data_IF_865565551569
#
_entry.id   IF_865565551569
#
_cell.length_a   1.000
_cell.length_b   1.000
_cell.length_c   1.000
_cell.angle_alpha   90.00
_cell.angle_beta   90.00
_cell.angle_gamma   90.00
#
_symmetry.space_group_name_H-M   'P 1'
#
loop_
_entity.id
_entity.type
_entity.pdbx_description
1 polymer ?
#
# COMPACT_ATOMS: atom_id res chain seq x y z
N UNK A 1 12.46 40.83 23.96
CA UNK A 1 13.23 39.54 23.84
C UNK A 1 13.15 38.18 24.78
N UNK A 2 11.85 38.35 25.58
CA UNK A 2 11.07 37.20 26.95
C UNK A 2 10.06 36.72 26.06
N UNK A 3 9.27 37.47 25.26
CA UNK A 3 8.22 37.23 24.65
C UNK A 3 8.15 35.90 23.24
N UNK A 4 9.19 36.23 22.93
CA UNK A 4 9.89 34.71 21.63
C UNK A 4 9.70 33.23 22.11
N UNK A 5 10.09 33.44 23.65
CA UNK A 5 10.28 31.89 23.84
C UNK A 5 9.58 30.92 24.72
N UNK A 6 8.35 32.23 24.78
CA UNK A 6 7.13 31.46 25.60
C UNK A 6 5.96 30.93 24.53
N UNK A 7 6.36 31.64 23.25
CA UNK A 7 5.49 31.37 22.20
C UNK A 7 6.19 30.44 21.68
N UNK A 8 7.22 29.81 21.60
CA UNK A 8 7.94 28.76 20.87
C UNK A 8 7.83 27.33 22.18
N UNK A 9 7.96 28.00 23.19
CA UNK A 9 7.34 26.58 24.03
C UNK A 9 5.94 26.48 24.00
N UNK A 10 4.78 27.18 23.71
CA UNK A 10 3.74 26.79 23.76
C UNK A 10 3.18 26.25 22.63
N UNK A 11 3.84 26.45 21.31
CA UNK A 11 3.66 26.03 19.87
C UNK A 11 4.41 24.93 20.03
N UNK A 12 5.52 24.47 20.71
CA UNK A 12 6.28 23.43 21.39
C UNK A 12 5.31 21.91 22.39
N UNK A 13 4.49 22.37 22.93
CA UNK A 13 3.65 21.62 24.06
C UNK A 13 2.40 21.65 23.54
N UNK A 14 1.13 22.82 22.44
CA UNK A 14 0.21 22.70 21.36
C UNK A 14 0.69 21.49 20.63
N UNK A 15 1.33 21.34 19.63
CA UNK A 15 2.13 19.87 19.09
C UNK A 15 2.33 19.12 19.50
N UNK A 16 3.06 18.68 20.47
CA UNK A 16 2.68 17.78 21.87
C UNK A 16 1.47 17.22 22.19
N UNK A 17 0.78 17.91 22.87
CA UNK A 17 -1.07 17.79 23.16
C UNK A 17 -1.70 17.13 21.86
N UNK A 18 -1.18 17.53 20.35
CA UNK A 18 -1.88 17.14 19.41
C UNK A 18 -1.66 16.32 18.67
N UNK A 19 -0.18 15.70 18.81
CA UNK A 19 0.21 14.20 18.74
C UNK A 19 -0.35 13.58 19.52
N UNK A 20 -0.70 13.38 20.40
CA UNK A 20 -2.04 12.69 21.59
C UNK A 20 -2.62 11.52 20.37
N UNK A 21 -3.43 12.62 19.78
CA UNK A 21 -4.48 11.52 19.08
C UNK A 21 -4.19 10.35 18.74
N UNK A 22 -3.02 10.92 17.07
CA UNK A 22 -2.53 10.20 16.52
C UNK A 22 -1.58 9.07 17.20
N UNK A 23 -0.94 9.61 18.08
CA UNK A 23 -0.49 8.83 18.79
C UNK A 23 -0.96 7.25 19.83
N UNK A 24 -2.08 7.74 20.15
CA UNK A 24 -3.32 7.02 20.81
C UNK A 24 -4.38 6.38 19.63
N UNK A 25 -4.53 6.75 18.27
CA UNK A 25 -4.88 5.98 17.55
C UNK A 25 -3.70 4.88 16.89
N UNK A 26 -2.48 5.33 16.67
CA UNK A 26 -0.97 4.27 16.42
C UNK A 26 -0.89 3.74 18.01
N UNK A 27 -1.22 4.26 19.54
CA UNK A 27 -1.06 3.42 20.16
C UNK A 27 -1.85 2.04 21.20
N UNK A 28 -3.55 2.66 20.09
CA UNK A 28 -4.68 1.70 20.70
C UNK A 28 -4.76 0.89 19.05
N UNK A 29 -4.07 1.26 18.18
CA UNK A 29 -3.12 -0.07 17.09
C UNK A 29 -2.54 -1.14 17.69
N UNK A 30 -0.99 0.07 18.33
CA UNK A 30 0.25 -1.56 19.23
C UNK A 30 -0.58 -2.25 20.38
N UNK A 31 -1.57 -1.71 20.90
CA UNK A 31 -1.78 -2.33 21.53
C UNK A 31 -2.89 -3.46 20.92
N UNK A 32 -3.77 -3.59 20.60
CA UNK A 32 -4.52 -4.50 19.79
C UNK A 32 -3.42 -5.41 18.98
N UNK A 33 -2.38 -4.99 18.21
CA UNK A 33 -1.70 -5.72 17.84
C UNK A 33 -0.78 -6.89 18.44
N UNK A 34 -0.38 -6.03 19.95
CA UNK A 34 0.72 -7.36 20.65
C UNK A 34 -0.34 -8.50 21.10
N UNK A 35 -1.41 -8.55 20.93
CA UNK A 35 -2.03 -9.38 21.69
C UNK A 35 -2.94 -10.36 20.44
N UNK A 36 -2.92 -10.00 19.02
CA UNK A 36 -2.66 -10.87 18.69
C UNK A 36 -1.47 -11.95 18.12
N UNK A 37 -1.73 -13.32 18.16
CA UNK A 37 -0.58 -14.14 18.06
C UNK A 37 -0.07 -13.82 16.37
N UNK A 38 0.92 -14.54 15.68
CA UNK A 38 1.18 -14.41 14.51
C UNK A 38 0.66 -15.11 13.82
N UNK A 39 -0.52 -16.08 14.11
CA UNK A 39 -0.97 -16.61 13.12
C UNK A 39 -2.32 -16.14 12.66
N UNK A 40 -2.77 -15.36 13.96
CA UNK A 40 -4.42 -14.22 13.59
C UNK A 40 -4.00 -13.45 12.99
N UNK A 41 -2.69 -12.88 13.13
CA UNK A 41 -2.05 -11.88 12.23
C UNK A 41 -2.02 -11.95 10.46
N UNK A 42 -1.35 -13.29 10.44
CA UNK A 42 -1.47 -13.88 9.18
C UNK A 42 -2.74 -14.16 8.63
N UNK A 43 -3.67 -14.88 9.08
CA UNK A 43 -5.14 -14.83 8.56
C UNK A 43 -5.73 -13.32 8.22
N UNK A 44 -5.09 -12.46 8.94
CA UNK A 44 -5.87 -11.56 8.61
C UNK A 44 -5.49 -10.70 7.56
N UNK A 45 -3.67 -11.39 7.06
CA UNK A 45 -3.33 -10.25 6.18
C UNK A 45 -3.56 -11.11 4.61
N UNK A 46 -4.06 -12.72 4.76
CA UNK A 46 -4.92 -13.62 3.48
C UNK A 46 -5.85 -13.05 3.29
N UNK A 47 -6.61 -12.56 4.29
CA UNK A 47 -8.34 -11.98 4.11
C UNK A 47 -8.60 -10.87 2.94
N UNK A 48 -6.63 -9.75 4.13
CA UNK A 48 -7.49 -8.66 3.57
C UNK A 48 -7.21 -8.52 2.30
N UNK A 49 -5.45 -8.91 1.94
CA UNK A 49 -5.31 -9.10 0.43
C UNK A 49 -6.28 -9.85 -0.51
N UNK A 50 -6.69 -11.00 -0.40
CA UNK A 50 -7.95 -11.55 -1.11
C UNK A 50 -8.93 -10.60 -1.37
N UNK A 51 -9.21 -9.73 -0.46
CA UNK A 51 -10.29 -8.52 -0.52
C UNK A 51 -9.88 -7.80 -1.48
N UNK A 52 -8.67 -7.32 -1.31
CA UNK A 52 -7.73 -6.30 -2.07
C UNK A 52 -8.02 -6.71 -3.65
N UNK A 53 -7.05 -7.80 -3.60
CA UNK A 53 -7.23 -8.40 -5.01
C UNK A 53 -7.96 -8.69 -5.90
N UNK A 54 -9.43 -9.02 -5.34
CA UNK A 54 -10.47 -9.14 -5.79
C UNK A 54 -11.46 -7.55 -5.92
N UNK A 55 -10.89 -6.79 -5.87
CA UNK A 55 -11.59 -5.37 -5.72
C UNK A 55 -10.44 -4.27 -6.51
N UNK A 56 -9.72 -4.36 -6.62
CA UNK A 56 -8.83 -4.07 -7.66
C UNK A 56 -8.97 -3.41 -9.54
N UNK A 57 -9.76 -4.37 -9.76
CA UNK A 57 -9.89 -4.27 -11.52
C UNK A 57 -11.37 -3.97 -11.31
N UNK A 58 -12.02 -4.02 -9.86
CA UNK A 58 -13.60 -3.12 -10.08
C UNK A 58 -13.28 -1.70 -9.70
N UNK A 59 -12.02 -0.91 -9.43
CA UNK A 59 -11.87 0.14 -9.90
C UNK A 59 -11.88 0.62 -11.51
N UNK A 60 -11.07 0.13 -12.65
CA UNK A 60 -11.65 0.58 -13.62
C UNK A 60 -12.88 0.45 -14.16
N UNK A 61 -13.45 -0.48 -13.60
CA UNK A 61 -15.30 -0.82 -13.96
C UNK A 61 -16.09 0.24 -13.05
N UNK A 62 -15.59 0.78 -12.18
CA UNK A 62 -16.53 1.64 -11.30
C UNK A 62 -16.48 3.19 -11.45
N UNK A 63 -14.78 3.49 -12.10
CA UNK A 63 -14.20 5.14 -12.53
C UNK A 63 -14.75 5.08 -14.36
N UNK A 64 -14.72 4.01 -15.09
CA UNK A 64 -15.40 4.10 -16.52
C UNK A 64 -16.90 4.57 -16.31
N UNK A 65 -17.95 3.67 -15.29
CA UNK A 65 -19.51 4.07 -15.14
C UNK A 65 -19.29 5.37 -14.57
N UNK A 66 -18.86 5.62 -13.85
CA UNK A 66 -18.96 6.89 -13.48
C UNK A 66 -18.63 8.56 -13.99
N UNK A 67 -17.48 8.03 -15.26
CA UNK A 67 -17.05 8.98 -16.37
C UNK A 67 -17.80 8.68 -17.29
N UNK A 68 -17.92 7.91 -17.73
CA UNK A 68 -19.61 7.54 -19.28
C UNK A 68 -20.79 8.59 -18.57
N UNK A 69 -21.29 8.53 -16.92
CA UNK A 69 -22.40 8.40 -16.45
C UNK A 69 -22.54 10.55 -16.55
N UNK A 70 -21.75 10.97 -15.59
CA UNK A 70 -20.81 12.23 -15.96
C UNK A 70 -20.78 13.00 -17.62
N UNK A 71 -20.21 12.24 -18.53
CA UNK A 71 -19.98 12.35 -20.19
C UNK A 71 -18.49 12.76 -20.07
N UNK A 72 -17.38 12.45 -19.57
CA UNK A 72 -16.33 12.88 -19.35
C UNK A 72 -15.67 11.47 -19.97
N UNK A 73 -14.56 11.84 -20.62
CA UNK A 73 -13.38 10.82 -21.45
C UNK A 73 -12.72 9.85 -19.96
N UNK A 74 -12.56 8.86 -19.76
CA UNK A 74 -11.70 8.09 -18.76
C UNK A 74 -10.56 8.43 -18.75
N UNK A 75 -9.65 8.92 -19.60
CA UNK A 75 -8.49 9.80 -19.82
C UNK A 75 -8.29 10.87 -19.52
N UNK A 76 -9.09 11.59 -19.20
CA UNK A 76 -9.00 13.49 -19.21
C UNK A 76 -8.84 13.55 -17.57
N UNK A 77 -8.53 14.49 -17.27
CA UNK A 77 -8.05 15.41 -16.20
C UNK A 77 -9.42 14.68 -14.57
N UNK A 78 -10.87 14.86 -15.49
CA UNK A 78 -11.84 15.16 -14.94
C UNK A 78 -12.00 13.10 -14.52
N UNK A 79 -11.49 12.77 -15.48
CA UNK A 79 -11.61 11.00 -15.36
C UNK A 79 -10.92 10.77 -14.42
N UNK A 80 -9.60 10.70 -14.33
CA UNK A 80 -8.35 10.63 -13.71
C UNK A 80 -8.17 11.14 -11.78
N UNK A 81 -9.79 12.45 -11.82
CA UNK A 81 -9.77 12.18 -10.35
C UNK A 81 -10.94 11.55 -10.33
N UNK A 82 -11.64 11.32 -10.85
CA UNK A 82 -12.79 10.06 -10.75
C UNK A 82 -11.95 9.06 -9.97
N UNK A 83 -11.01 8.44 -10.94
CA UNK A 83 -10.84 7.42 -10.71
C UNK A 83 -9.68 7.23 -9.21
N UNK A 84 -8.93 8.44 -8.44
CA UNK A 84 -8.47 8.94 -7.84
C UNK A 84 -9.49 9.16 -6.55
N UNK A 85 -10.58 9.32 -6.78
CA UNK A 85 -11.19 9.42 -5.56
C UNK A 85 -12.25 7.67 -5.28
N UNK A 86 -12.26 7.41 -6.21
CA UNK A 86 -12.88 5.71 -6.31
C UNK A 86 -11.27 5.06 -5.68
N UNK A 87 -10.13 5.31 -5.97
CA UNK A 87 -9.13 4.44 -5.66
C UNK A 87 -9.27 4.82 -3.74
N UNK A 88 -9.08 6.22 -3.69
CA UNK A 88 -9.08 6.57 -2.14
C UNK A 88 -10.57 5.92 -1.47
N UNK A 89 -11.67 6.02 -1.62
CA UNK A 89 -12.57 5.03 -1.02
C UNK A 89 -12.23 3.85 -1.02
N UNK A 90 -11.67 2.76 -1.86
CA UNK A 90 -11.12 1.34 -1.90
C UNK A 90 -10.06 1.39 -0.64
N UNK A 91 -8.80 2.15 -0.58
CA UNK A 91 -7.80 2.22 0.08
C UNK A 91 -8.31 2.79 1.56
N UNK A 92 -9.22 3.36 1.66
CA UNK A 92 -10.05 4.09 3.03
C UNK A 92 -10.58 2.45 3.60
N UNK A 93 -11.27 1.90 2.98
CA UNK A 93 -12.55 0.76 3.34
C UNK A 93 -10.87 -0.58 3.85
N UNK A 94 -10.13 -0.35 3.22
CA UNK A 94 -9.18 -1.35 3.40
C UNK A 94 -8.01 -0.97 4.38
N UNK A 95 -8.20 0.12 4.93
CA UNK A 95 -7.19 0.67 5.51
C UNK A 95 -7.86 0.56 7.05
N UNK A 96 -9.80 0.50 7.39
CA UNK A 96 -10.32 0.53 8.30
C UNK A 96 -10.50 -0.79 8.25
N UNK A 97 -10.40 -1.72 7.67
CA UNK A 97 -10.82 -3.39 8.02
C UNK A 97 -8.88 -3.99 8.02
N UNK A 98 -8.26 -3.71 8.13
CA UNK A 98 -6.50 -3.15 7.89
C UNK A 98 -6.34 -3.11 9.63
N UNK A 99 -7.04 -1.95 9.96
CA UNK A 99 -7.19 -1.47 11.42
C UNK A 99 -7.96 -2.77 12.73
N UNK A 100 -9.00 -3.06 12.45
CA UNK A 100 -9.72 -3.82 12.78
C UNK A 100 -9.53 -5.42 12.72
N UNK A 101 -8.36 -6.11 11.91
CA UNK A 101 -7.95 -7.10 11.92
C UNK A 101 -6.25 -7.00 12.42
N UNK A 102 -6.31 -6.33 13.03
CA UNK A 102 -5.02 -6.14 14.14
C UNK A 102 -3.81 -5.78 12.87
N UNK A 103 -3.83 -4.43 12.51
CA UNK A 103 -3.12 -4.04 11.41
C UNK A 103 -1.93 -4.89 10.69
N UNK A 104 -3.32 -5.13 10.08
CA UNK A 104 -3.13 -6.37 8.57
C UNK A 104 -2.71 -6.07 7.45
N UNK A 105 -1.82 -6.33 6.89
CA UNK A 105 -1.48 -5.55 5.49
C UNK A 105 -1.77 -6.19 4.15
N UNK A 106 -1.91 -5.90 3.51
CA UNK A 106 -2.62 -6.69 1.98
C UNK A 106 -0.79 -6.61 1.05
N UNK A 107 -0.25 -5.86 1.55
CA UNK A 107 0.76 -5.89 0.50
C UNK A 107 2.50 -5.89 1.31
N UNK A 108 2.93 -6.42 0.64
CA UNK A 108 4.30 -7.30 0.89
C UNK A 108 5.29 -6.26 0.91
N UNK A 109 5.36 -4.98 0.25
CA UNK A 109 6.02 -4.47 -0.16
C UNK A 109 5.94 -2.89 0.91
N UNK A 110 5.06 -2.54 1.44
CA UNK A 110 4.07 -1.84 2.00
C UNK A 110 4.77 -2.89 3.46
N UNK A 111 4.77 -4.10 4.04
CA UNK A 111 5.27 -4.33 5.28
C UNK A 111 6.84 -4.18 5.40
N UNK A 112 7.30 -4.92 4.38
CA UNK A 112 9.21 -4.30 4.06
C UNK A 112 9.37 -2.88 4.65
N UNK A 113 8.47 -2.13 3.63
CA UNK A 113 9.22 -0.84 4.19
C UNK A 113 8.91 -0.15 5.63
N UNK A 114 7.86 -0.65 6.26
CA UNK A 114 7.26 0.12 7.33
C UNK A 114 8.10 -0.42 8.63
N UNK A 115 8.69 -2.01 8.03
CA UNK A 115 9.34 -2.70 9.26
C UNK A 115 11.00 -2.02 9.36
N UNK A 116 11.55 -2.06 7.71
CA UNK A 116 12.69 -1.26 7.71
C UNK A 116 13.45 0.24 7.85
N UNK A 117 11.62 0.76 7.92
CA UNK A 117 11.58 2.67 8.62
C UNK A 117 11.61 2.21 10.27
N UNK A 118 11.29 0.89 10.72
CA UNK A 118 11.11 1.04 12.25
C UNK A 118 9.69 1.38 12.89
N UNK A 119 8.63 1.68 11.94
CA UNK A 119 6.74 2.03 11.92
C UNK A 119 6.34 0.85 12.23
N UNK A 120 7.05 -0.47 12.09
CA UNK A 120 6.36 -1.69 12.18
C UNK A 120 7.28 -2.63 13.44
N UNK A 121 7.16 -1.88 14.24
CA UNK A 121 7.76 -2.75 15.79
C UNK A 121 8.01 -4.37 15.94
N UNK A 122 6.23 -4.52 16.05
CA UNK A 122 6.29 -5.84 16.21
C UNK A 122 6.63 -6.84 14.68
N UNK A 123 6.90 -6.60 13.79
CA UNK A 123 7.03 -7.17 12.64
C UNK A 123 8.72 -8.08 12.73
N UNK A 124 8.74 -9.04 12.34
CA UNK A 124 9.69 -9.73 12.72
C UNK A 124 10.53 -10.40 11.12
N UNK A 125 11.41 -10.67 10.74
CA UNK A 125 11.61 -11.53 9.72
C UNK A 125 10.42 -12.83 9.70
N UNK A 126 10.81 -13.23 10.99
CA UNK A 126 10.20 -14.42 10.86
C UNK A 126 8.34 -14.25 10.48
N UNK A 127 7.73 -13.46 11.17
CA UNK A 127 6.88 -12.81 11.15
C UNK A 127 6.62 -12.24 9.59
N UNK A 128 7.36 -11.86 9.20
CA UNK A 128 7.16 -12.04 7.48
C UNK A 128 6.67 -13.29 6.53
N UNK A 129 7.94 -14.56 7.18
CA UNK A 129 8.51 -15.20 6.28
C UNK A 129 7.06 -16.19 6.49
N UNK A 130 6.17 -15.86 7.29
CA UNK A 130 4.83 -16.40 7.73
C UNK A 130 3.58 -15.60 6.96
N UNK A 131 3.89 -14.70 6.84
CA UNK A 131 2.79 -13.64 6.19
C UNK A 131 2.52 -13.51 4.86
N UNK A 132 4.06 -13.35 4.18
CA UNK A 132 3.96 -13.30 2.68
C UNK A 132 3.12 -14.45 1.82
N UNK A 133 3.65 -15.63 2.38
CA UNK A 133 2.86 -16.76 1.83
C UNK A 133 1.12 -16.98 1.74
N UNK A 134 1.00 -16.19 3.06
CA UNK A 134 -0.34 -16.09 3.15
C UNK A 134 -1.16 -14.90 2.74
N UNK A 135 -0.43 -13.99 2.48
CA UNK A 135 -0.52 -12.78 1.33
C UNK A 135 -0.88 -13.77 -0.22
N UNK A 136 0.06 -14.09 -0.47
CA UNK A 136 0.10 -14.42 -1.67
C UNK A 136 -0.94 -15.33 -2.02
N UNK A 137 -1.36 -16.54 -0.93
CA UNK A 137 -2.11 -17.25 -1.82
C UNK A 137 -3.35 -16.30 -1.40
N UNK A 138 -4.26 -15.69 -0.43
CA UNK A 138 -5.05 -14.35 -0.25
C UNK A 138 -5.35 -14.06 -1.84
N UNK A 139 -4.27 -13.49 -2.57
CA UNK A 139 -4.24 -12.86 -3.75
C UNK A 139 -4.67 -14.09 -5.05
N UNK A 140 -4.22 -15.07 -5.33
CA UNK A 140 -4.53 -16.10 -5.97
C UNK A 140 -5.67 -16.48 -5.37
N UNK A 141 -6.71 -16.57 -3.92
CA UNK A 141 -8.27 -16.85 -3.88
C UNK A 141 -9.22 -15.26 -4.75
N UNK A 142 -8.19 -14.16 -4.39
CA UNK A 142 -8.88 -12.72 -4.56
C UNK A 142 -9.08 -13.03 -6.15
N UNK A 143 -7.94 -13.01 -6.67
CA UNK A 143 -8.04 -12.77 -8.57
C UNK A 143 -8.62 -14.07 -8.82
N UNK A 144 -8.66 -15.71 -8.33
CA UNK A 144 -10.08 -16.47 -8.78
C UNK A 144 -11.49 -16.00 -8.51
N UNK A 145 -11.81 -15.40 -7.74
CA UNK A 145 -12.94 -15.10 -7.62
C UNK A 145 -13.53 -14.10 -8.44
N UNK A 146 -12.63 -12.76 -8.59
CA UNK A 146 -12.98 -11.78 -9.40
C UNK A 146 -12.88 -12.46 -10.74
N UNK A 147 -12.23 -13.31 -10.96
CA UNK A 147 -12.77 -13.84 -12.92
C UNK A 147 -13.67 -14.54 -12.79
N UNK A 148 -14.04 -15.15 -12.07
CA UNK A 148 -15.24 -15.53 -11.88
C UNK A 148 -16.59 -15.17 -11.69
N UNK A 149 -16.55 -14.36 -11.10
CA UNK A 149 -17.87 -13.29 -11.11
C UNK A 149 -17.98 -12.08 -12.20
N UNK A 150 -16.92 -11.46 -12.49
CA UNK A 150 -16.91 -10.54 -13.32
C UNK A 150 -17.74 -10.85 -14.53
N UNK A 151 -18.69 -9.59 -15.02
CA UNK A 151 -19.75 -9.77 -15.85
C UNK A 151 -18.44 -9.87 -17.48
N UNK A 152 -19.22 -10.28 -18.20
CA UNK A 152 -18.75 -10.67 -19.37
C UNK A 152 -18.29 -9.32 -20.21
N UNK A 153 -18.96 -8.16 -20.12
CA UNK A 153 -18.73 -6.95 -20.74
C UNK A 153 -17.28 -6.33 -19.86
N UNK A 154 -17.25 -6.75 -18.72
CA UNK A 154 -16.20 -6.07 -17.94
C UNK A 154 -14.86 -7.11 -17.79
N UNK A 155 -15.02 -7.82 -18.34
CA UNK A 155 -13.81 -8.85 -18.54
C UNK A 155 -12.43 -8.34 -19.06
N UNK A 156 -12.91 -7.06 -20.05
CA UNK A 156 -11.16 -6.57 -20.49
C UNK A 156 -10.67 -5.58 -19.50
N UNK A 157 -11.12 -5.67 -18.29
CA UNK A 157 -10.48 -5.32 -17.18
C UNK A 157 -9.68 -5.95 -16.52
N UNK A 158 -10.15 -7.25 -16.54
CA UNK A 158 -8.81 -7.95 -15.96
C UNK A 158 -7.41 -7.94 -16.89
N UNK A 159 -7.31 -8.06 -17.76
CA UNK A 159 -5.76 -8.13 -18.25
C UNK A 159 -5.28 -9.08 -18.25
N UNK A 160 -5.56 -10.15 -17.73
CA UNK A 160 -4.53 -11.23 -16.83
C UNK A 160 -3.57 -10.66 -15.71
N UNK A 161 -3.95 -9.54 -15.14
CA UNK A 161 -3.67 -8.84 -14.14
C UNK A 161 -1.99 -7.82 -14.64
N UNK A 162 -1.43 -7.95 -13.62
CA UNK A 162 0.25 -7.37 -13.81
C UNK A 162 1.23 -8.38 -14.54
N UNK A 163 1.77 -7.88 -15.72
CA UNK A 163 2.72 -8.91 -16.64
C UNK A 163 3.61 -8.11 -17.20
N UNK A 164 4.84 -8.62 -17.53
CA UNK A 164 5.88 -8.28 -18.21
C UNK A 164 5.75 -7.63 -19.25
N UNK A 165 5.56 -6.30 -20.19
CA UNK A 165 4.99 -5.96 -21.49
C UNK A 165 6.85 -5.21 -22.20
N UNK A 166 7.86 -5.75 -21.56
CA UNK A 166 8.82 -4.73 -21.94
C UNK A 166 10.01 -5.86 -21.87
N UNK A 167 11.45 -5.86 -22.09
CA UNK A 167 12.15 -6.68 -21.78
C UNK A 167 12.41 -7.04 -20.01
N UNK A 168 12.84 -7.98 -19.83
CA UNK A 168 13.14 -8.46 -18.13
C UNK A 168 13.32 -6.85 -17.69
N UNK A 169 14.85 -6.47 -17.92
CA UNK A 169 16.04 -5.67 -16.69
C UNK A 169 14.87 -3.95 -16.82
N UNK A 170 13.99 -4.00 -18.15
CA UNK A 170 13.68 -2.80 -18.04
C UNK A 170 12.54 -2.77 -16.95
N UNK A 171 11.99 -4.05 -17.29
CA UNK A 171 10.58 -4.18 -16.84
C UNK A 171 10.93 -4.27 -14.68
N UNK A 172 12.18 -5.09 -14.74
CA UNK A 172 12.55 -5.31 -13.43
C UNK A 172 12.89 -3.77 -12.73
N UNK A 173 13.67 -2.97 -13.50
CA UNK A 173 13.76 -1.73 -12.95
C UNK A 173 12.53 -0.50 -12.66
N UNK A 174 11.61 -1.10 -14.18
CA UNK A 174 10.11 -0.28 -13.21
C UNK A 174 10.03 -0.67 -12.41
N UNK A 175 9.27 -1.95 -11.79
CA UNK A 175 8.97 -2.30 -10.72
C UNK A 175 9.59 -2.08 -9.83
N UNK A 176 10.97 -1.84 -8.95
CA UNK A 176 11.59 -1.17 -8.48
C UNK A 176 11.54 0.33 -8.32
N UNK A 177 11.59 0.99 -9.22
CA UNK A 177 11.39 2.33 -8.82
C UNK A 177 10.03 2.28 -9.16
N UNK A 178 9.01 1.85 -9.37
CA UNK A 178 7.73 2.31 -8.95
C UNK A 178 7.43 2.46 -7.70
N UNK A 179 8.05 0.92 -7.21
CA UNK A 179 7.54 0.21 -5.54
C UNK A 179 8.51 1.55 -4.81
N UNK A 180 9.68 1.85 -4.56
CA UNK A 180 10.42 3.23 -4.25
C UNK A 180 9.78 4.08 -4.39
N UNK A 181 9.03 5.28 -5.35
CA UNK A 181 8.02 6.32 -5.37
C UNK A 181 7.22 5.77 -4.41
N UNK A 182 6.00 5.00 -4.68
CA UNK A 182 4.68 4.94 -3.29
C UNK A 182 5.41 4.41 -1.92
N UNK A 183 6.58 3.91 -1.92
CA UNK A 183 7.00 3.36 -0.39
C UNK A 183 7.59 4.65 -0.07
N UNK A 184 8.29 5.85 -0.66
CA UNK A 184 8.73 7.17 -0.32
C UNK A 184 7.47 7.82 0.13
N UNK A 185 6.56 7.57 -1.09
CA UNK A 185 5.38 8.65 -0.78
C UNK A 185 3.87 8.26 0.42
N UNK A 186 4.22 6.91 0.79
CA UNK A 186 3.72 6.45 2.03
C UNK A 186 4.32 6.89 3.00
N UNK A 187 6.01 6.78 3.42
CA UNK A 187 6.52 7.60 4.30
C UNK A 187 6.33 8.80 4.18
N UNK A 188 6.35 9.74 3.74
CA UNK A 188 6.33 11.38 3.87
C UNK A 188 5.09 11.34 4.04
N UNK A 189 3.82 10.86 3.72
CA UNK A 189 2.42 11.25 3.84
C UNK A 189 2.24 10.61 5.52
N UNK A 190 2.85 9.75 5.75
CA UNK A 190 2.77 9.20 7.17
C UNK A 190 3.74 10.17 8.13
N UNK A 191 4.81 10.98 8.01
CA UNK A 191 5.59 11.25 8.71
C UNK A 191 5.30 13.12 8.51
N UNK A 192 5.96 13.74 7.63
CA UNK A 192 5.19 14.67 7.22
C UNK A 192 4.01 15.36 6.92
N UNK A 193 2.80 14.55 6.10
CA UNK A 193 1.45 14.63 5.35
C UNK A 193 0.83 15.37 6.54
N UNK A 194 -0.45 15.98 6.04
CA UNK A 194 -1.60 16.21 6.69
C UNK A 194 -2.19 15.18 8.27
N UNK A 195 -2.82 15.95 8.88
CA UNK A 195 -3.03 15.08 10.27
C UNK A 195 -4.49 14.67 9.99
N UNK A 196 -5.23 14.67 9.14
CA UNK A 196 -6.40 14.30 8.37
C UNK A 196 -6.09 12.86 8.01
N UNK A 197 -6.60 11.77 8.78
CA UNK A 197 -6.48 10.70 7.98
C UNK A 197 -7.12 10.13 6.32
N UNK A 198 -8.41 10.65 6.05
CA UNK A 198 -9.24 10.54 4.92
C UNK A 198 -8.01 11.52 3.87
N UNK A 199 -7.39 12.42 3.92
CA UNK A 199 -6.42 13.54 3.24
C UNK A 199 -5.30 12.56 2.84
N UNK A 200 -4.39 11.89 4.28
CA UNK A 200 -3.76 11.07 3.93
C UNK A 200 -3.79 9.72 2.80
N UNK A 201 -5.13 9.14 2.81
CA UNK A 201 -5.37 7.82 2.41
C UNK A 201 -5.85 8.34 0.56
N UNK A 202 -5.99 9.72 0.86
CA UNK A 202 -6.49 10.32 -0.67
C UNK A 202 -5.21 10.81 -1.20
N UNK A 203 -4.31 11.00 -1.14
CA UNK A 203 -2.58 11.82 -1.29
C UNK A 203 -2.06 10.13 -1.53
N UNK A 204 -2.11 9.13 -0.95
CA UNK A 204 -1.49 7.83 -1.41
C UNK A 204 -2.32 7.57 -3.19
N UNK A 205 -3.91 7.88 -2.71
CA UNK A 205 -4.11 7.46 -3.92
C UNK A 205 -3.89 8.01 -5.22
N UNK A 206 -3.64 9.49 -5.07
CA UNK A 206 -3.01 10.33 -5.75
C UNK A 206 -2.03 9.38 -6.77
N UNK A 207 -0.99 9.16 -5.82
CA UNK A 207 0.28 8.76 -6.01
C UNK A 207 0.16 7.54 -6.66
N UNK A 208 -0.39 6.82 -6.32
CA UNK A 208 -0.79 5.51 -6.21
C UNK A 208 -1.27 5.53 -7.93
N UNK A 209 -2.48 5.81 -8.49
CA UNK A 209 -2.98 6.08 -9.72
C UNK A 209 -1.65 6.85 -10.72
N UNK A 210 -1.47 7.55 -9.88
CA UNK A 210 -0.22 8.27 -11.03
C UNK A 210 1.04 7.77 -11.44
N UNK A 211 1.11 6.73 -10.03
CA UNK A 211 2.33 5.97 -10.58
C UNK A 211 2.38 4.66 -11.33
N UNK A 212 0.92 3.85 -11.24
CA UNK A 212 -0.03 2.83 -12.09
C UNK A 212 -0.20 3.65 -13.65
N UNK A 213 -0.31 4.90 -13.93
CA UNK A 213 -0.14 5.28 -15.21
C UNK A 213 1.13 5.44 -15.95
N UNK A 214 1.94 5.93 -15.04
CA UNK A 214 3.42 6.01 -15.74
C UNK A 214 4.05 4.25 -16.07
N UNK A 215 3.80 3.80 -15.01
CA UNK A 215 4.37 1.92 -14.80
C UNK A 215 3.37 1.23 -16.22
N UNK A 216 2.13 1.86 -16.25
CA UNK A 216 1.07 0.75 -16.87
C UNK A 216 1.80 -0.07 -18.18
N UNK A 217 2.77 0.80 -18.85
CA UNK A 217 2.86 0.20 -20.39
C UNK A 217 4.06 -0.70 -20.27
N UNK A 218 5.18 -0.43 -18.46
CA UNK A 218 5.91 -1.48 -18.50
C UNK A 218 5.66 -3.33 -17.98
N UNK A 219 4.85 -3.14 -16.89
CA UNK A 219 4.62 -4.53 -16.15
C UNK A 219 3.20 -4.48 -15.86
N UNK A 220 2.28 -3.50 -16.08
CA UNK A 220 1.11 -3.28 -15.25
C UNK A 220 1.41 -2.84 -14.27
N UNK A 221 1.91 -1.91 -13.36
CA UNK A 221 2.13 -2.14 -12.49
C UNK A 221 1.58 -2.23 -11.00
N UNK A 222 2.08 -3.30 -10.30
CA UNK A 222 1.86 -3.76 -9.06
C UNK A 222 1.96 -3.10 -8.14
N UNK A 223 3.36 -2.93 -7.53
CA UNK A 223 3.64 -2.32 -6.57
C UNK A 223 3.46 -2.98 -5.22
N UNK A 224 2.77 -4.43 -5.25
CA UNK A 224 2.65 -5.71 -4.38
C UNK A 224 2.97 -6.85 -4.81
N UNK A 225 3.57 -7.48 -4.07
CA UNK A 225 3.83 -8.72 -4.83
C UNK A 225 3.24 -10.15 -4.97
N UNK A 226 2.26 -9.90 -3.69
CA UNK A 226 1.21 -11.38 -3.66
C UNK A 226 -0.28 -10.45 -4.39
N UNK A 227 -0.44 -8.76 -4.79
CA UNK A 227 -1.30 -9.13 -5.82
C UNK A 227 -0.59 -9.40 -7.16
N UNK A 228 0.60 -9.61 -7.57
CA UNK A 228 1.44 -9.59 -8.88
C UNK A 228 1.03 -11.29 -8.53
N UNK A 229 1.24 -12.25 -7.93
CA UNK A 229 1.46 -13.43 -7.59
C UNK A 229 -0.09 -13.97 -7.73
N UNK A 230 -0.64 -13.21 -7.05
CA UNK A 230 -2.43 -13.87 -7.29
C UNK A 230 -2.77 -14.03 -8.99
N UNK A 231 -2.47 -13.30 -9.73
CA UNK A 231 -2.35 -13.03 -11.00
C UNK A 231 -1.86 -13.75 -11.95
N UNK A 232 -0.69 -14.18 -11.66
CA UNK A 232 0.24 -15.30 -11.86
C UNK A 232 0.00 -16.32 -11.90
N UNK A 233 -0.21 -16.68 -10.76
CA UNK A 233 -0.72 -17.82 -10.19
C UNK A 233 -2.12 -18.93 -11.48
N UNK A 234 -2.67 -17.64 -12.09
CA UNK A 234 -3.59 -18.11 -13.01
C UNK A 234 -3.18 -18.39 -13.99
N UNK A 235 -2.14 -17.51 -14.45
CA UNK A 235 -1.80 -18.13 -16.05
C UNK A 235 -0.38 -18.88 -15.83
N UNK A 236 -0.31 -19.83 -14.60
CA UNK A 236 0.98 -21.16 -14.38
C UNK A 236 2.11 -20.10 -14.57
N UNK A 237 2.44 -18.31 -14.18
CA UNK A 237 4.26 -17.61 -14.22
C UNK A 237 4.76 -17.15 -13.52
N UNK A 238 3.49 -17.74 -11.88
CA UNK A 238 4.01 -17.16 -10.50
C UNK A 238 5.29 -17.86 -10.14
N UNK A 239 5.73 -18.73 -10.39
CA UNK A 239 6.78 -19.74 -10.41
C UNK A 239 8.06 -19.88 -11.31
N UNK A 240 7.94 -18.37 -12.23
CA UNK A 240 9.14 -18.47 -13.05
C UNK A 240 9.85 -17.37 -12.72
N UNK A 241 11.90 -17.77 -12.11
CA UNK A 241 12.52 -16.48 -12.23
C UNK A 241 12.39 -14.99 -12.53
N UNK A 242 11.94 -14.96 -14.09
CA UNK A 242 11.26 -13.73 -14.30
C UNK A 242 10.40 -13.29 -13.42
N UNK A 243 9.58 -13.60 -13.24
CA UNK A 243 8.55 -13.00 -12.29
C UNK A 243 8.83 -12.71 -10.81
N UNK A 244 9.70 -13.76 -10.22
CA UNK A 244 10.35 -13.56 -8.94
C UNK A 244 11.11 -12.12 -9.16
N UNK A 245 11.88 -12.15 -9.67
CA UNK A 245 12.80 -11.14 -9.88
C UNK A 245 12.16 -9.95 -10.27
N UNK A 246 11.34 -9.44 -11.09
CA UNK A 246 10.48 -8.22 -11.59
C UNK A 246 9.77 -7.83 -10.34
N UNK A 247 8.80 -9.18 -9.47
CA UNK A 247 7.27 -8.55 -9.14
C UNK A 247 8.03 -8.50 -7.72
N UNK A 248 9.04 -9.62 -6.86
CA UNK A 248 9.19 -9.58 -5.88
C UNK A 248 10.90 -8.84 -5.28
N UNK A 249 11.82 -8.98 -6.17
CA UNK A 249 13.07 -8.94 -5.95
C UNK A 249 12.99 -7.32 -5.93
N UNK A 250 12.70 -7.16 -7.24
CA UNK A 250 12.60 -5.37 -7.25
C UNK A 250 12.06 -4.54 -6.91
N UNK A 251 10.66 -4.90 -6.51
CA UNK A 251 10.15 -4.00 -5.21
C UNK A 251 10.33 -4.39 -4.14
N UNK A 252 11.08 -5.29 -3.41
CA UNK A 252 11.62 -5.24 -1.93
C UNK A 252 12.90 -4.51 -1.74
N UNK A 253 13.66 -4.37 -3.02
CA UNK A 253 14.70 -3.32 -3.36
C UNK A 253 14.53 -2.06 -3.10
N UNK A 254 13.41 -1.80 -4.15
CA UNK A 254 12.59 -0.36 -3.61
C UNK A 254 11.91 0.16 -2.11
N UNK A 255 11.46 -0.80 -2.55
CA UNK A 255 10.68 -0.72 -0.88
C UNK A 255 11.63 -0.26 0.38
N UNK A 256 12.71 -1.01 0.40
CA UNK A 256 13.85 -0.95 1.31
C UNK A 256 14.50 0.44 0.93
N UNK A 257 14.56 0.88 -0.37
CA UNK A 257 15.42 1.72 -0.20
C UNK A 257 14.64 3.31 -0.38
N UNK A 258 13.75 3.84 -0.27
CA UNK A 258 12.62 4.33 0.11
C UNK A 258 12.75 4.11 1.72
N UNK A 259 12.61 3.39 2.36
CA UNK A 259 12.97 3.62 3.91
C UNK A 259 14.09 3.75 4.32
N UNK A 260 15.21 3.29 3.87
CA UNK A 260 16.51 4.20 4.01
C UNK A 260 16.69 5.44 3.73
N UNK A 261 16.51 5.99 2.94
CA UNK A 261 16.17 7.59 2.43
C UNK A 261 15.23 8.10 2.85
N UNK A 262 14.06 7.72 3.52
CA UNK A 262 12.90 8.17 4.14
C UNK A 262 13.82 8.88 5.89
N UNK A 263 14.38 7.34 6.41
CA UNK A 263 15.24 7.86 7.61
C UNK A 263 16.35 8.81 7.76
N UNK A 264 17.12 9.00 6.48
CA UNK A 264 18.00 10.33 6.64
C UNK A 264 17.67 11.42 6.13
N UNK A 265 16.52 11.65 5.03
CA UNK A 265 16.06 12.93 4.74
C UNK A 265 14.90 13.28 6.37
N UNK A 266 14.01 12.58 6.51
CA UNK A 266 12.62 13.13 7.06
C UNK A 266 12.60 12.77 8.96
N UNK A 267 14.32 12.12 9.31
CA UNK A 267 14.56 12.08 10.54
C UNK A 267 13.08 11.55 11.97
N UNK A 268 12.81 10.47 11.84
CA UNK A 268 12.10 10.02 13.06
C UNK A 268 12.94 10.35 13.96
N UNK A 269 12.69 11.33 15.00
CA UNK A 269 13.13 10.86 16.36
C UNK A 269 13.55 9.53 17.22
N UNK A 270 14.18 9.19 17.51
CA UNK A 270 13.75 7.85 18.39
C UNK A 270 13.30 7.78 19.57
N UNK A 271 11.78 6.78 19.02
CA UNK A 271 11.07 6.37 20.51
C UNK A 271 11.84 6.12 21.50
N UNK A 272 12.24 7.09 22.74
CA UNK A 272 12.52 6.37 23.93
C UNK A 272 11.22 5.71 24.48
N UNK A 273 11.97 4.14 25.29
CA UNK A 273 11.18 3.59 25.86
C UNK A 273 10.95 4.15 26.51
N UNK A 274 9.66 4.68 27.27
CA UNK A 274 9.55 4.91 29.20
C UNK A 274 9.66 3.49 29.35
N UNK A 275 10.58 3.18 29.96
CA UNK A 275 11.29 2.24 31.08
C UNK A 275 10.39 2.80 32.46
N UNK A 276 9.12 2.15 33.02
CA UNK A 276 8.43 2.33 33.62
C UNK A 276 9.09 0.90 34.72
#
# INVERSE_FOLDING_TARGET
MRDDITTQEEVGRSRQRERAPVLVLLGRWRENEREMGAIKGAIGDGILTCMWVFSVPLLGVFSSIIAAYVGVEAMSIAGLFITINVAALFMLTFSLIGAACGGASFNPATTITLYTAGLKPDASLMSMALRFPVQAAGGVVGAMAITEVMPKQYRYVLRGGPSLKVDLHTGAIAEGVLTFFICLALHFVLLKGPRNFVLKVWLLAVATVGLIMAGGKYTGPSMNPANAYGWAYLSNRHATWDFFYVYWICPFIGATLAALISKFLLQAPPIKDKKA
#
